data_IF_750529583594
#
_entry.id   IF_750529583594
#
_cell.length_a   1.000
_cell.length_b   1.000
_cell.length_c   1.000
_cell.angle_alpha   90.00
_cell.angle_beta   90.00
_cell.angle_gamma   90.00
#
_symmetry.space_group_name_H-M   'P 1'
#
loop_
_entity.id
_entity.type
_entity.pdbx_description
1 polymer ?
#
# COMPACT_ATOMS: atom_id res chain seq x y z
N UNK A 1 -6.96 -9.56 6.45
CA UNK A 1 -7.24 -10.16 4.70
C UNK A 1 -6.16 -9.99 3.99
N UNK A 2 -6.01 -10.94 2.76
CA UNK A 2 -4.96 -10.74 2.02
C UNK A 2 -5.49 -10.47 0.43
N UNK A 3 -4.53 -9.87 -0.25
CA UNK A 3 -5.20 -8.85 -1.62
C UNK A 3 -3.80 -8.95 -2.77
N UNK A 4 -4.01 -9.11 -3.97
CA UNK A 4 -2.77 -8.47 -4.56
C UNK A 4 -3.08 -7.92 -5.49
N UNK A 5 -2.08 -6.92 -6.31
CA UNK A 5 -2.04 -5.86 -7.05
C UNK A 5 -1.31 -5.42 -7.23
N UNK A 6 -1.37 -4.28 -8.80
CA UNK A 6 -0.02 -3.36 -9.16
C UNK A 6 -0.75 -2.14 -8.45
N UNK A 7 0.05 -1.43 -8.04
CA UNK A 7 0.04 0.06 -6.77
C UNK A 7 -0.16 1.10 -8.69
N UNK A 8 -1.65 1.65 -8.15
CA UNK A 8 -1.62 3.01 -8.94
C UNK A 8 -1.36 4.32 -9.10
N UNK A 9 -1.61 4.84 -7.42
CA UNK A 9 -1.31 5.95 -7.36
C UNK A 9 -0.62 5.55 -5.75
N UNK A 10 0.21 6.65 -4.91
CA UNK A 10 0.64 6.93 -3.78
C UNK A 10 0.52 8.44 -3.47
N UNK A 11 0.19 8.65 -2.52
CA UNK A 11 -0.04 9.94 -2.15
C UNK A 11 0.46 10.01 -0.45
N UNK A 12 0.93 11.29 0.31
CA UNK A 12 1.05 11.11 1.67
C UNK A 12 0.13 11.97 2.12
N UNK A 13 -0.88 11.55 3.05
CA UNK A 13 -1.68 12.33 4.19
C UNK A 13 -2.05 11.92 5.63
N UNK A 14 -1.82 12.95 6.18
CA UNK A 14 -2.03 13.11 7.86
C UNK A 14 -1.33 12.56 8.30
N UNK A 15 -0.24 11.84 8.37
CA UNK A 15 0.74 10.78 8.78
C UNK A 15 0.69 9.73 8.08
N UNK A 16 0.12 9.06 7.00
CA UNK A 16 0.11 7.83 6.30
C UNK A 16 0.27 7.82 4.66
N UNK A 17 1.11 7.09 4.29
CA UNK A 17 1.34 6.74 3.11
C UNK A 17 -0.93 6.10 2.51
N UNK A 18 -0.94 7.04 1.48
CA UNK A 18 -2.56 6.35 0.57
C UNK A 18 -1.93 5.94 -0.58
N UNK A 19 -2.72 4.36 -0.73
CA UNK A 19 -1.84 3.39 -1.34
C UNK A 19 -3.23 3.20 -2.41
N UNK A 20 -3.16 3.47 -3.61
CA UNK A 20 -4.63 2.70 -4.55
C UNK A 20 -4.19 1.49 -5.47
N UNK A 21 -5.09 1.00 -5.83
CA UNK A 21 -5.06 -0.19 -6.89
C UNK A 21 -6.03 -0.34 -7.51
N UNK A 22 -5.86 -0.58 -8.72
CA UNK A 22 -6.73 -0.33 -10.17
C UNK A 22 -8.18 -0.90 -9.70
N UNK A 23 -7.49 -2.30 -9.00
CA UNK A 23 -8.80 -3.32 -8.73
C UNK A 23 -9.33 -3.37 -6.96
N UNK A 24 -9.35 -2.47 -6.75
CA UNK A 24 -9.51 -2.05 -5.34
C UNK A 24 -10.46 -0.35 -5.60
N UNK A 25 -11.73 -0.07 -4.81
CA UNK A 25 -12.59 1.28 -4.78
C UNK A 25 -11.97 1.70 -3.35
N UNK A 26 -10.97 2.44 -3.20
CA UNK A 26 -10.59 3.11 -1.83
C UNK A 26 -8.61 3.03 -1.64
N UNK A 27 -8.58 3.15 -0.39
CA UNK A 27 -7.21 3.56 -0.73
C UNK A 27 -7.00 2.91 0.93
N UNK A 28 -5.88 2.54 0.57
CA UNK A 28 -4.65 1.41 1.60
C UNK A 28 -3.53 2.44 2.74
N UNK A 29 -3.43 2.32 3.70
CA UNK A 29 -3.45 3.14 4.53
C UNK A 29 -1.78 2.43 4.79
N UNK A 30 -0.54 3.03 4.68
CA UNK A 30 0.48 3.10 5.57
C UNK A 30 0.81 4.09 5.99
N UNK A 31 0.87 3.64 7.81
CA UNK A 31 1.59 4.43 8.79
C UNK A 31 2.77 4.98 8.34
N UNK A 32 3.61 6.08 8.24
CA UNK A 32 4.28 6.72 7.54
C UNK A 32 5.94 6.66 8.78
N UNK A 33 5.46 6.26 10.03
CA UNK A 33 6.06 5.22 11.11
C UNK A 33 6.73 3.79 10.83
N UNK A 34 5.98 3.51 9.94
CA UNK A 34 6.20 2.07 9.08
C UNK A 34 7.18 2.15 7.77
N UNK A 35 8.59 2.77 7.96
CA UNK A 35 9.75 3.29 7.16
C UNK A 35 10.00 2.08 6.11
N UNK A 36 9.98 0.97 7.04
CA UNK A 36 9.93 -0.27 5.37
C UNK A 36 8.87 -0.90 5.13
N UNK A 37 7.95 -0.48 5.38
CA UNK A 37 6.89 -1.03 4.32
C UNK A 37 6.39 0.10 3.96
N UNK A 38 6.71 1.37 4.02
CA UNK A 38 6.91 2.25 2.95
C UNK A 38 7.67 2.38 1.77
N UNK A 39 8.88 2.22 2.06
CA UNK A 39 10.22 1.93 1.19
C UNK A 39 9.28 0.99 0.18
N UNK A 40 8.93 -0.37 0.73
CA UNK A 40 8.64 -1.34 -0.29
C UNK A 40 7.45 -1.65 -0.94
N UNK A 41 6.13 -0.53 -0.49
CA UNK A 41 5.52 -0.23 -1.56
C UNK A 41 5.79 1.62 -2.19
N UNK A 42 6.67 2.00 -2.49
CA UNK A 42 6.91 2.83 -3.08
C UNK A 42 8.25 2.11 -4.26
N UNK A 43 9.58 1.19 -3.61
CA UNK A 43 9.83 0.50 -4.79
C UNK A 43 8.91 -0.49 -5.73
N UNK A 44 8.11 -0.84 -5.30
CA UNK A 44 6.86 -1.55 -6.21
C UNK A 44 6.23 -0.75 -7.43
N UNK A 45 5.66 0.05 -6.46
CA UNK A 45 4.96 1.46 -7.62
C UNK A 45 6.05 1.90 -8.45
N UNK A 46 7.10 2.01 -8.11
CA UNK A 46 8.20 2.67 -9.47
C UNK A 46 8.70 1.55 -9.79
N UNK A 47 8.61 0.38 -9.85
CA UNK A 47 8.89 -0.72 -10.61
C UNK A 47 7.77 -1.54 -11.22
N UNK A 48 6.69 -0.57 -10.96
CA UNK A 48 5.26 -1.19 -11.60
C UNK A 48 4.96 -2.76 -11.18
N UNK A 49 5.47 -3.30 -10.36
CA UNK A 49 5.16 -4.85 -9.83
C UNK A 49 4.32 -4.88 -9.30
N UNK A 50 3.40 -6.28 -9.57
CA UNK A 50 2.36 -7.18 -8.92
C UNK A 50 3.06 -7.56 -6.96
N UNK A 51 2.20 -6.91 -6.52
CA UNK A 51 2.72 -6.96 -5.17
C UNK A 51 1.57 -8.02 -4.02
N UNK A 52 1.64 -8.86 -3.27
CA UNK A 52 0.69 -9.24 -2.49
C UNK A 52 0.90 -9.00 -1.22
N UNK A 53 -0.24 -8.44 -1.04
CA UNK A 53 -0.14 -7.32 0.63
C UNK A 53 -1.46 -7.93 1.32
N UNK A 54 -1.29 -8.10 3.03
CA UNK A 54 -2.08 -7.87 4.25
C UNK A 54 -2.48 -6.23 4.61
N UNK A 55 -4.50 -6.88 4.78
CA UNK A 55 -4.66 -5.64 5.57
C UNK A 55 -5.41 -6.13 6.56
N UNK A 56 -5.93 -4.84 7.64
CA UNK A 56 -6.97 -5.06 8.33
C UNK A 56 -8.35 -4.32 8.06
N UNK A 57 -10.00 -4.36 8.83
CA UNK A 57 -10.62 -3.85 8.38
C UNK A 57 -10.67 -2.21 8.30
N UNK A 58 -9.96 -1.81 8.40
CA UNK A 58 -9.55 -0.40 8.66
C UNK A 58 -8.98 0.03 7.14
N UNK A 59 -8.31 -1.07 6.28
CA UNK A 59 -7.55 -0.83 5.30
C UNK A 59 -6.40 -0.19 5.59
N UNK A 60 -6.12 -0.94 6.26
CA UNK A 60 -4.22 -0.48 7.35
C UNK A 60 -3.35 -1.97 6.09
N UNK A 61 -3.00 -1.75 5.65
CA UNK A 61 -1.37 -2.42 5.15
C UNK A 61 -0.43 -2.80 6.28
N UNK A 62 -0.28 -4.31 6.31
CA UNK A 62 0.45 -4.66 7.86
C UNK A 62 1.26 -5.66 7.25
N UNK A 63 1.78 -6.03 5.52
CA UNK A 63 2.83 -6.32 5.49
C UNK A 63 2.64 -6.58 3.82
N UNK A 64 3.93 -6.40 2.80
CA UNK A 64 3.95 -6.77 1.21
C UNK A 64 5.25 -7.81 1.74
N UNK A 65 4.57 -8.24 0.30
CA UNK A 65 5.57 -9.49 -0.52
C UNK A 65 5.78 -9.22 -2.22
#
# INVERSE_FOLDING_TARGET
MESKGVIRKIFEEEGALLVSFPAHDGYFQVPLTEKDLCAKIREARDARKEISFTFDRELKILSVR
#
